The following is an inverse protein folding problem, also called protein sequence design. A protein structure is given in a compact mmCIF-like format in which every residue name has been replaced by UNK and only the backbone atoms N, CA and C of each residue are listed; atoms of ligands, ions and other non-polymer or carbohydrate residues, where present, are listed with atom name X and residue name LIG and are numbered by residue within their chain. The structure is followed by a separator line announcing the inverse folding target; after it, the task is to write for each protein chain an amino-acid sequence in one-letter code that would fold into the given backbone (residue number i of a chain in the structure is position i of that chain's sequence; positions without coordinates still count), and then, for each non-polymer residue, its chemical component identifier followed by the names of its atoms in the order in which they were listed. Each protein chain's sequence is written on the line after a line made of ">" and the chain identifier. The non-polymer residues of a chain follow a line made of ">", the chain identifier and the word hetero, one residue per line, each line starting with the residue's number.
data_IF_127322122910
#
_entry.id   IF_127322122910
#
_cell.length_a   1.000
_cell.length_b   1.000
_cell.length_c   1.000
_cell.angle_alpha   90.00
_cell.angle_beta   90.00
_cell.angle_gamma   90.00
#
_symmetry.space_group_name_H-M   'P 1'
#
loop_
_entity.id
_entity.type
_entity.pdbx_description
1 polymer ?
#
# COMPACT_ATOMS: atom_id res chain seq x y z
N UNK A 1 12.49 -2.23 1.94
CA UNK A 1 11.83 -0.63 2.69
C UNK A 1 11.71 0.31 1.23
N UNK A 2 12.92 0.43 0.17
CA UNK A 2 12.56 0.45 -0.87
C UNK A 2 11.38 0.48 -1.97
N UNK A 3 10.80 -1.23 -1.72
CA UNK A 3 9.93 -1.51 -2.08
C UNK A 3 8.18 -0.66 -1.19
N UNK A 4 8.47 -0.52 -0.18
CA UNK A 4 7.27 -0.23 0.59
C UNK A 4 7.02 1.58 0.25
N UNK A 5 8.40 2.43 -0.38
CA UNK A 5 7.85 3.35 -0.84
C UNK A 5 7.89 3.41 -2.57
N UNK A 6 8.10 2.37 -3.04
CA UNK A 6 7.39 2.30 -4.16
C UNK A 6 5.90 2.20 -4.51
N UNK A 7 5.36 1.23 -3.36
CA UNK A 7 4.29 0.81 -3.56
C UNK A 7 3.83 2.01 -3.33
N UNK A 8 3.57 2.82 -1.70
CA UNK A 8 3.30 4.04 -1.55
C UNK A 8 2.77 4.94 -2.33
N UNK A 9 4.11 5.28 -3.59
CA UNK A 9 4.21 6.47 -4.65
C UNK A 9 3.60 5.90 -5.91
N UNK A 10 3.68 4.49 -6.26
CA UNK A 10 3.10 3.97 -7.62
C UNK A 10 1.49 3.64 -7.36
N UNK A 11 1.20 3.78 -6.23
CA UNK A 11 -0.19 3.04 -5.71
C UNK A 11 -1.62 4.15 -6.08
N UNK A 12 -1.59 4.49 -7.09
CA UNK A 12 -2.89 5.35 -7.88
C UNK A 12 -4.34 4.80 -7.99
N UNK A 13 -5.31 5.20 -7.70
CA UNK A 13 -6.23 5.39 -8.15
C UNK A 13 -6.89 6.12 -9.13
N UNK A 14 -7.43 6.80 -10.38
CA UNK A 14 -7.97 7.76 -11.12
C UNK A 14 -7.30 9.05 -10.48
N UNK A 15 -5.79 8.60 -10.35
CA UNK A 15 -4.93 9.70 -10.98
C UNK A 15 -4.64 10.30 -9.12
N UNK A 16 -5.22 9.80 -8.43
CA UNK A 16 -4.81 10.29 -7.06
C UNK A 16 -3.90 8.79 -6.09
N UNK A 17 -2.83 9.18 -5.74
CA UNK A 17 -2.55 8.64 -4.95
C UNK A 17 -2.64 8.05 -3.63
N UNK A 18 -3.56 7.12 -3.67
CA UNK A 18 -4.13 6.41 -2.48
C UNK A 18 -3.14 6.46 -0.92
N UNK A 19 -2.24 5.64 -1.08
CA UNK A 19 -1.32 5.37 -0.23
C UNK A 19 -0.07 6.86 -0.03
N UNK A 20 -0.36 7.52 -0.36
CA UNK A 20 0.79 8.77 -0.15
C UNK A 20 0.21 9.85 0.54
N UNK A 21 0.19 9.75 1.84
CA UNK A 21 -0.60 10.50 2.70
C UNK A 21 0.72 10.99 4.03
N UNK A 22 1.49 10.64 3.69
CA UNK A 22 2.82 11.01 4.94
C UNK A 22 2.59 12.33 5.51
N UNK A 23 2.20 13.07 5.12
CA UNK A 23 2.12 14.32 5.67
C UNK A 23 0.63 14.85 6.16
N UNK A 24 -0.56 13.78 5.69
CA UNK A 24 -1.95 14.24 6.27
C UNK A 24 -2.27 13.52 7.47
N UNK A 25 -3.48 14.02 8.17
CA UNK A 25 -3.76 13.02 9.52
C UNK A 25 -4.32 12.02 9.46
N UNK A 26 -5.28 11.80 8.47
CA UNK A 26 -5.62 10.41 7.47
C UNK A 26 -6.72 11.03 6.46
N UNK A 27 -6.31 9.95 5.57
CA UNK A 27 -6.94 10.29 4.70
C UNK A 27 -8.23 9.53 3.96
N UNK A 28 -9.94 10.30 4.30
CA UNK A 28 -10.85 9.14 4.04
C UNK A 28 -11.04 9.68 2.25
N UNK A 29 -11.61 8.54 1.42
CA UNK A 29 -11.65 8.35 0.00
C UNK A 29 -13.42 7.80 0.54
N UNK A 30 -14.38 8.76 -0.01
CA UNK A 30 -16.01 8.69 0.31
C UNK A 30 -16.46 7.76 -1.73
N UNK A 31 -17.03 6.41 -1.21
CA UNK A 31 -17.63 6.21 -2.77
C UNK A 31 -19.20 5.90 -2.55
N UNK A 32 -19.28 6.87 -3.06
CA UNK A 32 -21.10 6.64 -3.05
C UNK A 32 -21.46 5.57 -3.56
N UNK A 33 -22.37 4.79 -2.95
CA UNK A 33 -23.07 3.63 -3.62
C UNK A 33 -24.16 3.55 -3.55
N UNK A 34 -25.11 4.50 -2.77
CA UNK A 34 -26.71 4.74 -3.01
C UNK A 34 -27.32 6.02 -3.50
N UNK A 35 -28.56 5.80 -3.76
CA UNK A 35 -29.28 6.75 -4.25
C UNK A 35 -29.21 8.35 -3.62
N UNK A 36 -29.45 8.14 -2.81
CA UNK A 36 -29.37 9.51 -1.26
C UNK A 36 -28.02 10.13 -0.55
N UNK A 37 -27.95 11.22 -0.86
CA UNK A 37 -26.78 12.25 -0.30
C UNK A 37 -26.16 11.27 1.23
N UNK A 38 -24.97 10.85 1.47
CA UNK A 38 -24.19 10.21 2.28
C UNK A 38 -24.58 8.47 2.63
N UNK A 39 -25.09 7.87 1.43
CA UNK A 39 -24.91 6.55 1.11
C UNK A 39 -23.82 5.91 0.65
N UNK A 40 -22.81 6.52 1.61
CA UNK A 40 -20.92 6.42 0.96
C UNK A 40 -20.23 5.24 2.06
N UNK A 41 -19.75 4.60 0.82
CA UNK A 41 -18.46 3.93 2.07
C UNK A 41 -16.68 4.66 2.38
N UNK A 42 -16.92 5.40 3.02
CA UNK A 42 -15.66 5.54 3.40
C UNK A 42 -14.93 4.45 4.05
N UNK A 43 -13.33 5.03 2.84
CA UNK A 43 -12.18 4.59 3.54
C UNK A 43 -10.76 5.02 3.99
N UNK A 44 -11.11 4.64 5.02
CA UNK A 44 -9.96 5.92 5.67
C UNK A 44 -8.63 5.26 5.40
N UNK A 45 -7.57 5.53 5.21
CA UNK A 45 -6.56 5.47 4.94
C UNK A 45 -5.60 6.35 6.13
N UNK A 46 -5.52 5.43 7.03
CA UNK A 46 -4.47 6.08 7.99
C UNK A 46 -2.89 6.83 7.20
N UNK A 47 -2.21 7.74 8.24
CA UNK A 47 -0.94 7.71 8.39
C UNK A 47 0.16 6.90 8.19
N UNK A 48 0.31 7.07 6.25
CA UNK A 48 1.73 6.25 5.96
C UNK A 48 3.11 6.56 6.49
N UNK A 49 3.61 7.46 7.41
CA UNK A 49 4.21 8.09 8.42
C UNK A 49 4.90 6.96 8.93
N UNK A 50 6.05 6.15 8.55
CA UNK A 50 6.68 5.59 9.19
C UNK A 50 6.48 3.73 8.70
N UNK A 51 5.82 3.58 7.60
CA UNK A 51 5.57 2.79 7.09
C UNK A 51 6.66 2.29 6.33
N UNK A 52 7.45 3.17 5.93
CA UNK A 52 8.79 3.17 5.39
C UNK A 52 10.13 3.41 6.66
N UNK A 53 10.98 2.82 6.89
CA UNK A 53 12.26 3.03 7.66
C UNK A 53 13.23 3.23 6.73
N UNK A 54 13.37 3.19 5.64
CA UNK A 54 14.62 3.40 4.66
C UNK A 54 14.15 5.43 4.74
N UNK A 55 13.16 6.34 4.66
CA UNK A 55 13.27 7.85 4.88
C UNK A 55 12.83 7.91 6.35
N UNK A 56 12.50 7.35 7.50
CA UNK A 56 11.76 7.52 8.72
C UNK A 56 12.73 8.16 9.94
N UNK A 57 12.59 9.36 10.05
CA UNK A 57 13.47 10.27 11.29
C UNK A 57 13.24 9.61 12.47
N UNK A 58 13.86 10.16 13.41
CA UNK A 58 14.09 9.37 15.28
C UNK A 58 12.24 9.28 15.20
N UNK A 59 11.76 10.22 14.87
CA UNK A 59 9.99 10.42 15.31
C UNK A 59 9.01 9.37 14.87
N UNK A 60 9.65 8.61 13.53
CA UNK A 60 8.93 7.91 12.68
C UNK A 60 8.30 8.55 11.34
N UNK A 61 8.58 9.99 11.65
CA UNK A 61 8.07 10.60 10.09
C UNK A 61 9.21 10.55 9.12
N UNK A 62 8.85 9.78 7.87
CA UNK A 62 9.27 9.74 6.46
C UNK A 62 8.91 11.19 5.68
N UNK A 63 10.50 10.53 5.29
CA UNK A 63 10.94 11.60 4.31
C UNK A 63 11.15 11.62 2.44
N UNK A 64 11.66 12.11 2.19
CA UNK A 64 11.67 11.39 0.48
C UNK A 64 13.73 10.85 0.21
N UNK A 65 14.19 11.43 1.37
CA UNK A 65 15.63 10.99 1.25
C UNK A 65 15.76 9.78 1.62
N UNK A 66 16.58 8.94 1.35
CA UNK A 66 17.43 7.80 1.64
C UNK A 66 18.42 8.16 3.42
N UNK A 67 17.76 8.31 3.98
CA UNK A 67 18.44 8.06 4.87
C UNK A 67 19.96 6.85 5.28
N UNK A 68 21.27 7.42 5.72
CA UNK A 68 22.90 6.62 5.34
C UNK A 68 23.20 6.65 7.06
N UNK A 69 23.60 5.70 7.18
CA UNK A 69 24.19 5.99 8.72
C UNK A 69 25.80 5.89 8.51
N UNK A 70 25.97 7.16 9.06
CA UNK A 70 27.31 7.64 9.19
C UNK A 70 28.36 6.92 9.75
N UNK A 71 29.38 6.02 9.46
CA UNK A 71 30.23 5.24 10.19
C UNK A 71 31.39 6.58 10.59
N UNK A 72 30.98 6.73 11.87
CA UNK A 72 32.73 7.90 12.67
C UNK A 72 33.84 6.90 13.03
N UNK A 73 34.01 5.72 13.16
CA UNK A 73 34.99 5.29 13.81
C UNK A 73 35.66 4.15 12.76
N UNK A 74 35.11 4.02 11.39
CA UNK A 74 35.15 2.70 10.36
C UNK A 74 35.99 3.48 9.58
N UNK A 75 36.98 4.67 9.94
CA UNK A 75 38.08 5.49 8.96
C UNK A 75 39.58 4.95 9.97
N UNK A 76 39.24 5.13 11.18
CA UNK A 76 40.34 5.15 12.39
C UNK A 76 40.40 3.38 12.44
N UNK A 77 39.55 2.38 12.66
CA UNK A 77 39.60 1.05 12.61
C UNK A 77 40.72 0.41 11.39
N UNK A 78 40.31 0.87 10.13
CA UNK A 78 40.70 0.62 8.64
C UNK A 78 42.25 1.03 8.96
N UNK A 79 42.59 2.48 9.46
CA UNK A 79 43.82 2.83 9.80
C UNK A 79 44.61 1.51 10.64
N UNK A 80 44.36 1.68 11.98
CA UNK A 80 44.87 0.88 13.13
C UNK A 80 44.85 -0.66 12.65
N UNK A 81 44.25 -1.06 11.58
CA UNK A 81 44.65 -2.33 11.26
C UNK A 81 45.83 -2.53 10.11
N UNK A 82 45.42 -1.29 8.98
CA UNK A 82 46.89 -1.41 8.27
C UNK A 82 48.00 -1.38 8.75
N UNK A 83 48.09 -0.38 9.98
CA UNK A 83 49.15 0.06 10.62
C UNK A 83 50.08 -1.37 11.20
N UNK A 84 48.96 -1.92 11.81
CA UNK A 84 49.05 -3.27 12.76
C UNK A 84 49.87 -4.50 11.66
N UNK A 85 48.56 -4.22 10.14
CA UNK A 85 49.68 -5.39 9.45
C UNK A 85 50.89 -5.05 9.13
N UNK A 86 51.31 -3.84 8.72
CA UNK A 86 52.45 -3.13 8.25
C UNK A 86 53.59 -3.47 9.12
N UNK A 87 53.24 -3.13 10.35
CA UNK A 87 54.17 -3.48 11.83
C UNK A 87 54.18 -4.79 12.02
N UNK A 88 53.59 -5.70 11.53
CA UNK A 88 53.56 -7.70 11.66
C UNK A 88 54.56 -7.91 10.55
N UNK A 89 54.57 -7.43 9.36
CA UNK A 89 55.28 -7.42 8.09
C UNK A 89 56.66 -7.39 8.38
N UNK A 90 57.03 -6.19 8.91
CA UNK A 90 58.17 -5.75 9.52
C UNK A 90 58.70 -6.44 10.39
N UNK A 91 57.99 -6.61 11.40
CA UNK A 91 58.34 -7.76 12.35
C UNK A 91 58.82 -9.29 12.23
N UNK A 92 57.82 -10.03 10.80
CA UNK A 92 58.17 -10.95 10.92
C UNK A 92 59.46 -10.93 9.87
N UNK A 93 59.67 -9.83 9.00
CA UNK A 93 60.70 -9.82 8.37
C UNK A 93 62.13 -9.67 9.04
N UNK A 94 62.22 -9.40 10.24
CA UNK A 94 63.05 -8.47 11.30
C UNK A 94 63.77 -10.24 11.62
N UNK A 95 62.52 -11.10 11.67
CA UNK A 95 62.86 -12.45 12.40
C UNK A 95 63.02 -13.26 11.54
N UNK A 96 62.84 -13.25 10.48
CA UNK A 96 63.31 -13.69 9.10
C UNK A 96 65.24 -13.53 9.18
N UNK A 97 65.32 -12.09 8.95
CA UNK A 97 66.86 -11.94 8.97
C UNK A 97 67.38 -12.15 10.42
N UNK A 98 66.80 -12.57 11.20
CA UNK A 98 67.47 -12.82 12.62
C UNK A 98 68.58 -11.59 13.45
N UNK A 99 68.28 -11.12 12.83
CA UNK A 99 69.12 -9.29 13.99
C UNK A 99 68.33 -9.35 14.88
N UNK A 100 69.13 -9.33 15.92
CA UNK A 100 67.89 -9.76 17.52
C UNK A 100 68.01 -8.16 18.15
N UNK A 101 68.38 -7.24 17.70
CA UNK A 101 68.68 -5.45 17.41
C UNK A 101 66.82 -5.23 16.87
N UNK A 102 66.98 -5.60 15.53
CA UNK A 102 65.69 -5.19 14.64
C UNK A 102 64.52 -6.10 15.09
N UNK A 103 64.64 -7.15 15.84
CA UNK A 103 63.93 -7.99 16.29
C UNK A 103 62.89 -7.51 17.67
N UNK A 104 63.44 -6.82 17.89
CA UNK A 104 63.29 -5.97 19.80
C UNK A 104 62.65 -5.14 19.37
N UNK A 105 63.28 -4.27 18.06
CA UNK A 105 62.59 -2.69 17.95
C UNK A 105 61.36 -2.84 17.13
N UNK A 106 60.88 -3.96 16.05
CA UNK A 106 59.88 -4.25 15.11
C UNK A 106 58.96 -4.82 16.17
N UNK A 107 59.42 -5.66 17.14
CA UNK A 107 58.36 -6.57 18.37
C UNK A 107 58.08 -4.88 18.63
N UNK A 108 58.24 -4.40 19.43
CA UNK A 108 57.90 -2.88 20.47
C UNK A 108 56.87 -2.12 19.26
N UNK A 109 57.77 -2.01 18.17
CA UNK A 109 56.27 -1.55 17.22
C UNK A 109 55.06 -2.35 16.99
N UNK A 110 55.51 -3.14 16.75
CA UNK A 110 54.00 -4.40 16.71
C UNK A 110 53.47 -4.05 17.77
N UNK A 111 54.15 -4.31 19.07
CA UNK A 111 52.82 -4.20 20.57
C UNK A 111 52.09 -3.08 20.52
N UNK A 112 52.81 -1.75 20.56
CA UNK A 112 52.32 -0.54 19.99
C UNK A 112 50.82 -0.64 19.11
N UNK A 113 51.17 -1.08 17.99
CA UNK A 113 50.12 -1.25 16.96
C UNK A 113 49.17 -1.86 17.29
N UNK A 114 49.10 -3.01 17.90
CA UNK A 114 48.16 -4.18 18.70
C UNK A 114 47.54 -3.25 20.00
N UNK A 115 47.99 -2.58 20.43
CA UNK A 115 46.85 -1.43 21.46
C UNK A 115 46.43 -0.71 20.70
N UNK A 116 46.95 0.20 19.89
CA UNK A 116 46.33 1.04 18.89
C UNK A 116 44.59 0.68 18.60
N UNK A 117 45.12 -0.75 17.41
CA UNK A 117 44.22 -1.55 17.12
C UNK A 117 43.32 -2.44 17.99
N UNK A 118 43.60 -2.79 19.17
CA UNK A 118 42.60 -3.34 20.50
C UNK A 118 41.67 -2.05 20.49
N UNK A 119 42.08 -0.97 20.48
CA UNK A 119 41.34 0.40 21.04
C UNK A 119 40.46 0.79 20.41
N UNK A 120 40.92 1.15 18.66
CA UNK A 120 39.74 1.38 17.69
C UNK A 120 39.30 0.47 17.57
N UNK A 121 39.21 -1.13 17.54
CA UNK A 121 38.02 -2.52 17.88
C UNK A 121 36.93 -2.34 18.79
N UNK A 122 37.49 -1.75 20.51
CA UNK A 122 36.78 -1.32 21.01
C UNK A 122 35.58 -0.13 20.54
N UNK A 123 36.43 0.84 20.31
CA UNK A 123 35.91 2.31 20.27
C UNK A 123 34.61 1.87 18.70
N UNK A 124 34.99 1.32 18.47
CA UNK A 124 33.77 0.97 16.51
C UNK A 124 33.29 -0.02 17.18
N UNK A 125 33.26 -1.31 18.11
CA UNK A 125 32.48 -1.98 18.47
C UNK A 125 31.52 -1.61 19.34
N UNK A 126 31.73 -0.58 20.53
CA UNK A 126 30.77 0.32 20.96
C UNK A 126 29.78 0.93 20.55
N UNK A 127 29.66 1.22 19.55
CA UNK A 127 28.94 1.78 18.28
C UNK A 127 28.10 1.29 17.42
N UNK A 128 28.82 -0.41 17.23
CA UNK A 128 28.11 -0.84 16.43
C UNK A 128 28.87 -0.90 14.81
N UNK A 129 29.71 -0.21 14.50
CA UNK A 129 30.30 -0.19 13.49
C UNK A 129 31.37 -0.94 13.17
N UNK A 130 32.19 -2.01 14.29
CA UNK A 130 32.86 -3.20 13.93
C UNK A 130 32.20 -4.77 14.31
N UNK A 131 32.14 -5.38 13.49
CA UNK A 131 31.59 -7.01 13.65
C UNK A 131 33.27 -8.43 13.37
N UNK A 132 33.38 -8.73 14.57
CA UNK A 132 34.44 -9.67 14.55
C UNK A 132 35.91 -8.93 14.72
N UNK A 133 36.17 -7.91 15.02
CA UNK A 133 36.88 -6.78 15.02
C UNK A 133 37.27 -5.99 13.41
N UNK A 134 36.28 -6.48 12.73
CA UNK A 134 36.38 -5.84 11.53
C UNK A 134 35.47 -4.95 10.98
N UNK A 135 35.77 -3.25 10.41
CA UNK A 135 34.92 -2.35 9.89
C UNK A 135 33.90 -3.11 9.11
N UNK A 136 32.38 -2.86 9.62
CA UNK A 136 31.70 -2.99 8.62
C UNK A 136 31.78 -2.34 7.32
N UNK A 137 31.68 -3.05 6.02
CA UNK A 137 31.81 -1.91 4.74
C UNK A 137 30.22 -2.09 3.65
N UNK A 138 29.37 -2.53 4.35
CA UNK A 138 27.92 -2.55 4.20
C UNK A 138 27.21 -1.22 4.50
N UNK A 139 26.50 0.03 3.88
CA UNK A 139 26.42 0.43 4.18
C UNK A 139 24.67 0.77 4.41
N UNK A 140 24.34 0.66 5.81
CA UNK A 140 23.18 0.75 6.01
C UNK A 140 22.37 2.04 5.70
N UNK A 141 21.13 1.68 4.91
CA UNK A 141 20.22 2.73 4.13
C UNK A 141 18.69 2.49 4.83
N UNK A 142 18.80 4.03 5.76
CA UNK A 142 17.95 4.35 6.46
C UNK A 142 16.94 3.08 7.86
N UNK A 143 18.00 2.05 7.32
CA UNK A 143 17.73 0.63 8.10
C UNK A 143 18.79 -0.10 8.79
N UNK A 144 20.08 -0.11 9.94
CA UNK A 144 20.54 -0.92 10.27
C UNK A 144 20.59 -2.05 11.11
N UNK A 145 20.92 -3.13 10.67
CA UNK A 145 20.27 -4.34 11.10
C UNK A 145 21.08 -4.51 12.72
N UNK A 146 22.01 -3.93 13.37
CA UNK A 146 22.46 -4.22 14.44
C UNK A 146 21.83 -2.39 15.19
N UNK A 147 21.16 -1.55 14.58
CA UNK A 147 21.27 -0.28 15.13
C UNK A 147 19.72 0.68 15.03
N UNK A 148 18.74 -0.37 14.49
CA UNK A 148 17.63 0.06 13.90
C UNK A 148 17.66 1.02 12.99
N UNK A 149 16.51 2.11 13.32
CA UNK A 149 16.33 3.31 12.11
C UNK A 149 17.16 4.02 12.25
N UNK A 150 17.77 4.38 11.21
CA UNK A 150 18.74 5.71 11.09
C UNK A 150 18.14 6.98 10.38
N UNK A 151 18.33 8.31 11.81
CA UNK A 151 17.95 9.55 11.41
C UNK A 151 18.58 9.96 10.20
N UNK A 152 17.91 11.53 9.83
CA UNK A 152 18.31 12.40 8.97
C UNK A 152 19.69 13.00 9.20
N UNK A 153 20.33 12.41 10.26
CA UNK A 153 22.00 12.83 10.66
C UNK A 153 22.94 11.28 10.93
N UNK A 154 21.91 10.22 10.20
CA UNK A 154 22.94 9.43 9.88
C UNK A 154 23.39 8.48 11.23
N UNK A 155 22.27 8.83 12.56
CA UNK A 155 22.35 8.56 13.96
C UNK A 155 21.57 7.27 14.45
N UNK A 156 22.00 6.16 14.62
CA UNK A 156 21.20 5.61 14.79
C UNK A 156 19.91 5.54 16.30
N UNK A 157 19.07 5.66 16.27
CA UNK A 157 17.93 5.95 16.87
C UNK A 157 17.33 5.06 18.18
N UNK A 158 17.37 3.98 17.49
CA UNK A 158 16.45 2.72 18.12
C UNK A 158 17.74 1.74 18.21
N UNK A 159 18.13 1.60 19.62
CA UNK A 159 19.08 -0.44 20.33
C UNK A 159 18.13 -1.54 20.00
N UNK A 160 17.07 -1.40 19.29
CA UNK A 160 15.87 -2.50 18.91
C UNK A 160 15.62 -2.50 17.55
N UNK A 161 16.02 -3.30 16.44
CA UNK A 161 15.69 -2.96 15.27
C UNK A 161 14.38 -3.97 14.96
N UNK A 162 13.82 -5.11 15.68
CA UNK A 162 13.13 -5.81 15.53
C UNK A 162 11.74 -4.95 16.33
N UNK A 163 11.82 -4.40 17.32
CA UNK A 163 11.06 -3.46 17.52
C UNK A 163 10.46 -2.18 16.46
N UNK A 164 11.66 -1.49 15.72
CA UNK A 164 10.74 -1.04 14.92
C UNK A 164 10.34 -1.56 13.66
N UNK A 165 11.13 -2.93 13.51
CA UNK A 165 10.31 -3.37 12.01
C UNK A 165 8.46 -3.95 12.70
N UNK A 166 8.84 -4.56 13.83
CA UNK A 166 7.36 -4.50 14.01
C UNK A 166 6.34 -3.47 14.37
N UNK A 167 6.62 -2.48 14.77
CA UNK A 167 5.78 -1.09 14.52
C UNK A 167 5.82 -0.83 13.09
N UNK A 168 6.66 -0.99 11.91
CA UNK A 168 6.38 -0.72 11.02
C UNK A 168 5.50 -1.85 9.93
N UNK A 169 5.61 -2.86 10.93
CA UNK A 169 4.86 -4.14 10.37
C UNK A 169 3.40 -3.63 10.80
N UNK A 170 2.89 -3.31 12.00
CA UNK A 170 1.83 -3.45 12.64
C UNK A 170 0.93 -1.87 11.87
N UNK A 171 1.98 -0.64 11.27
CA UNK A 171 1.05 -0.12 10.72
C UNK A 171 0.94 -0.58 9.55
N UNK A 172 0.91 -1.52 8.30
CA UNK A 172 0.91 -1.99 7.50
C UNK A 172 -0.29 -2.84 7.41
N UNK A 173 -0.41 -3.47 8.44
CA UNK A 173 -1.46 -4.63 8.43
C UNK A 173 -2.72 -4.04 9.36
N UNK A 174 -2.41 -3.11 9.88
CA UNK A 174 -3.38 -2.29 10.34
C UNK A 174 -4.23 -1.40 8.90
N UNK A 175 -3.66 -1.03 8.34
CA UNK A 175 -4.11 -0.79 6.88
C UNK A 175 -4.84 -1.79 6.27
N UNK A 176 -3.84 -3.13 6.08
CA UNK A 176 -4.57 -4.09 4.92
C UNK A 176 -6.00 -4.43 5.61
N UNK A 177 -5.80 -4.54 7.01
CA UNK A 177 -7.13 -4.77 7.27
C UNK A 177 -8.12 -3.61 7.54
N UNK A 178 -7.84 -2.76 7.62
CA UNK A 178 -8.97 -1.67 6.77
C UNK A 178 -9.58 -1.63 5.56
N UNK A 179 -8.70 -1.82 4.67
CA UNK A 179 -9.42 -2.18 3.71
C UNK A 179 -9.97 -3.55 2.99
N UNK A 180 -9.43 -4.91 3.89
CA UNK A 180 -10.37 -5.84 4.00
C UNK A 180 -11.51 -6.14 3.99
N UNK A 181 -11.68 -4.85 5.48
CA UNK A 181 -13.23 -4.45 5.84
C UNK A 181 -14.08 -4.33 4.86
N UNK A 182 -12.88 -2.56 4.28
CA UNK A 182 -13.94 -1.69 3.14
C UNK A 182 -14.12 -2.98 1.82
N UNK A 183 -13.34 -3.90 1.51
CA UNK A 183 -13.71 -5.16 0.35
C UNK A 183 -15.06 -5.94 1.01
N UNK A 184 -15.30 -5.86 2.11
CA UNK A 184 -16.17 -7.01 2.70
C UNK A 184 -17.64 -5.95 2.33
N UNK A 185 -17.86 -4.34 2.52
CA UNK A 185 -18.67 -3.75 2.67
C UNK A 185 -18.76 -3.48 1.40
N UNK A 186 -18.21 -3.22 0.72
CA UNK A 186 -18.31 -3.11 -1.19
C UNK A 186 -19.27 -4.25 -1.62
N UNK A 187 -18.66 -5.61 -0.76
CA UNK A 187 -19.11 -6.94 -1.78
C UNK A 187 -20.75 -7.30 -0.95
N UNK A 188 -20.53 -6.78 0.32
CA UNK A 188 -22.26 -6.67 0.78
C UNK A 188 -23.02 -5.68 0.13
N UNK A 189 -22.92 -4.37 -0.44
CA UNK A 189 -23.63 -3.21 -0.28
C UNK A 189 -23.92 -3.69 -1.98
N UNK A 190 -22.80 -3.73 -3.03
CA UNK A 190 -23.54 -4.62 -4.12
C UNK A 190 -24.12 -5.99 -4.37
N UNK A 191 -24.04 -7.02 -3.22
CA UNK A 191 -25.23 -8.08 -3.32
C UNK A 191 -26.43 -7.18 -3.00
N UNK A 192 -27.05 -6.19 -2.20
CA UNK A 192 -27.81 -5.42 -1.83
C UNK A 192 -28.49 -4.55 -2.90
N UNK A 193 -27.32 -3.84 -3.66
CA UNK A 193 -27.88 -2.87 -5.16
C UNK A 193 -28.20 -4.29 -6.01
N UNK A 194 -27.78 -5.04 -6.28
CA UNK A 194 -27.91 -5.87 -7.41
C UNK A 194 -29.70 -6.66 -7.14
N UNK A 195 -29.88 -7.08 -5.77
CA UNK A 195 -30.84 -6.94 -4.93
C UNK A 195 -32.70 -6.13 -5.67
N UNK A 196 -31.57 -5.14 -4.89
CA UNK A 196 -32.67 -3.76 -4.97
C UNK A 196 -33.05 -3.15 -6.41
N UNK A 197 -32.09 -3.19 -7.68
CA UNK A 197 -32.15 -3.34 -9.09
C UNK A 197 -33.22 -4.64 -9.38
N UNK A 198 -33.04 -5.78 -9.14
CA UNK A 198 -34.10 -6.76 -9.54
C UNK A 198 -34.87 -6.68 -9.30
N UNK A 199 -35.38 -6.02 -7.88
CA UNK A 199 -36.87 -5.35 -7.11
C UNK A 199 -37.49 -4.26 -8.41
N UNK A 200 -36.79 -3.28 -8.24
CA UNK A 200 -36.90 -2.28 -8.58
C UNK A 200 -37.59 -2.42 -10.44
N UNK A 201 -36.44 -3.30 -11.26
CA UNK A 201 -37.04 -3.68 -12.84
C UNK A 201 -38.23 -4.20 -12.40
N UNK A 202 -38.22 -5.16 -11.83
CA UNK A 202 -39.71 -6.27 -11.71
C UNK A 202 -40.91 -5.00 -11.26
N UNK A 203 -40.52 -4.25 -10.61
CA UNK A 203 -42.05 -3.14 -10.62
C UNK A 203 -41.95 -2.51 -11.25
N UNK A 204 -40.93 -1.75 -12.04
CA UNK A 204 -41.22 -1.20 -13.51
C UNK A 204 -41.68 -1.69 -14.64
N UNK A 205 -40.77 -3.49 -14.65
CA UNK A 205 -42.05 -4.44 -15.48
C UNK A 205 -43.61 -4.25 -15.38
N UNK A 206 -44.07 -4.44 -14.06
CA UNK A 206 -45.20 -4.63 -13.53
C UNK A 206 -46.22 -3.06 -13.99
N UNK A 207 -45.69 -1.93 -14.13
CA UNK A 207 -45.80 -0.78 -13.92
C UNK A 207 -45.98 -0.24 -15.76
N UNK A 208 -44.90 -0.38 -16.44
CA UNK A 208 -44.62 0.01 -18.03
C UNK A 208 -45.02 -1.09 -18.96
N UNK A 209 -45.04 -2.58 -18.40
CA UNK A 209 -45.16 -3.48 -19.22
C UNK A 209 -46.60 -3.74 -18.65
N UNK A 210 -47.22 -3.55 -20.26
CA UNK A 210 -48.85 -4.22 -20.46
C UNK A 210 -48.54 -5.52 -20.46
N UNK A 211 -49.52 -6.36 -19.62
CA UNK A 211 -49.89 -8.05 -19.60
C UNK A 211 -50.34 -8.54 -21.05
N UNK A 212 -49.16 -8.59 -21.92
CA UNK A 212 -49.32 -8.74 -23.48
C UNK A 212 -50.83 -9.79 -23.68
N UNK A 213 -50.80 -10.80 -22.46
CA UNK A 213 -52.14 -11.69 -22.69
C UNK A 213 -53.36 -11.23 -22.30
N UNK A 214 -53.55 -10.02 -21.66
CA UNK A 214 -54.76 -9.05 -21.72
C UNK A 214 -54.92 -8.34 -22.25
N UNK A 215 -53.95 -7.63 -23.02
CA UNK A 215 -53.83 -6.32 -23.98
C UNK A 215 -54.33 -6.88 -25.17
N UNK A 216 -53.74 -7.94 -25.45
CA UNK A 216 -54.18 -8.45 -27.06
C UNK A 216 -55.82 -9.15 -27.16
N UNK A 217 -55.80 -9.88 -25.74
CA UNK A 217 -57.64 -10.27 -25.59
C UNK A 217 -58.41 -8.90 -26.05
N UNK A 218 -57.69 -7.81 -25.59
CA UNK A 218 -58.87 -6.68 -25.31
C UNK A 218 -59.02 -5.86 -26.77
N UNK A 219 -57.49 -6.53 -27.47
CA UNK A 219 -57.32 -5.58 -28.92
C UNK A 219 -58.47 -6.69 -29.52
N UNK A 220 -58.05 -7.72 -29.78
CA UNK A 220 -58.80 -8.86 -30.55
C UNK A 220 -60.55 -8.69 -29.90
N UNK A 221 -60.64 -8.59 -28.96
CA UNK A 221 -62.18 -7.74 -28.78
C UNK A 221 -62.64 -7.03 -28.91
N UNK A 222 -62.08 -5.70 -29.41
CA UNK A 222 -62.18 -4.49 -30.15
C UNK A 222 -62.13 -4.44 -31.65
N UNK A 223 -61.24 -5.64 -32.21
CA UNK A 223 -60.83 -5.68 -33.78
C UNK A 223 -62.60 -6.62 -34.13
N UNK A 224 -62.97 -7.24 -33.34
CA UNK A 224 -64.40 -8.11 -33.16
C UNK A 224 -65.36 -7.37 -33.17
N UNK A 225 -65.66 -6.39 -32.26
CA UNK A 225 -66.35 -5.04 -31.90
C UNK A 225 -66.77 -4.16 -33.11
N UNK A 226 -65.14 -3.99 -33.70
CA UNK A 226 -65.30 -2.98 -34.92
C UNK A 226 -65.91 -4.00 -36.26
N UNK A 227 -65.70 -4.69 -36.67
CA UNK A 227 -66.12 -5.83 -37.37
C UNK A 227 -67.55 -5.92 -37.55
N UNK A 228 -68.20 -6.51 -36.02
CA UNK A 228 -69.64 -6.59 -35.28
C UNK A 228 -69.93 -5.61 -35.94
N UNK A 229 -69.49 -4.36 -35.22
CA UNK A 229 -70.34 -3.00 -35.31
C UNK A 229 -70.41 -2.98 -36.94
N UNK A 230 -69.81 -2.79 -37.81
CA UNK A 230 -70.32 -2.60 -39.43
C UNK A 230 -70.76 -3.43 -40.09
N UNK A 231 -71.31 -4.89 -39.21
CA UNK A 231 -72.21 -5.84 -40.04
C UNK A 231 -73.72 -5.33 -39.65
N UNK A 232 -73.57 -4.74 -37.68
CA UNK A 232 -74.61 -4.62 -37.39
C UNK A 232 -75.16 -3.01 -38.28
N UNK A 233 -74.37 -2.23 -38.47
CA UNK A 233 -74.72 -0.88 -38.79
C UNK A 233 -75.01 -0.83 -40.63
N UNK A 234 -74.52 -2.20 -41.34
CA UNK A 234 -75.10 -2.26 -42.54
C UNK A 234 -76.38 -2.72 -42.45
N UNK A 235 -76.56 -3.95 -41.84
CA UNK A 235 -77.99 -4.50 -41.39
C UNK A 235 -79.23 -3.34 -40.78
N UNK A 236 -78.73 -2.52 -39.64
CA UNK A 236 -79.64 -1.27 -39.41
C UNK A 236 -79.79 -0.39 -40.75
N UNK A 237 -78.71 -0.09 -41.30
CA UNK A 237 -79.41 0.95 -42.63
C UNK A 237 -79.99 -0.37 -43.64
N UNK A 238 -80.38 -1.14 -43.75
CA UNK A 238 -81.29 -1.87 -44.42
C UNK A 238 -82.60 -1.75 -43.94
N UNK A 239 -82.91 -2.21 -42.58
CA UNK A 239 -84.29 -1.89 -42.07
C UNK A 239 -84.86 -0.80 -42.48
N UNK A 240 -84.81 0.48 -42.52
CA UNK A 240 -85.19 1.33 -42.89
C UNK A 240 -85.98 1.79 -44.51
N UNK A 241 -84.84 0.85 -45.51
CA UNK A 241 -85.18 0.62 -46.70
C UNK A 241 -86.00 -0.09 -47.09
N UNK A 242 -86.01 -1.51 -46.03
CA UNK A 242 -87.27 -2.59 -46.58
C UNK A 242 -88.53 -1.91 -45.49
N UNK A 243 -88.59 -0.93 -44.44
CA UNK A 243 -89.77 -0.64 -44.58
C UNK A 243 -90.20 0.36 -45.45
N UNK A 244 -89.47 1.20 -46.07
CA UNK A 244 -89.92 2.63 -47.26
C UNK A 244 -90.41 1.35 -48.33
N UNK A 245 -90.04 0.39 -48.64
CA UNK A 245 -90.44 -1.02 -49.54
C UNK A 245 -92.06 -1.38 -49.76
N UNK A 246 -92.16 -1.48 -48.16
CA UNK A 246 -93.76 -1.65 -47.24
C UNK A 246 -94.64 -0.48 -47.28
N UNK A 247 -94.26 0.80 -47.44
CA UNK A 247 -95.14 1.78 -47.72
C UNK A 247 -95.57 2.67 -48.93
N UNK A 248 -95.19 1.75 -50.34
CA UNK A 248 -95.14 2.01 -51.82
C UNK A 248 -96.34 0.68 -52.05
#
# INVERSE_FOLDING_TARGET
>A
MEEINRVTKQTDFNGIKVLDNRTATDSSYDFQVGSKDNEQISIAIGKSSGWNLATAKADGTSTDTVNTYAFTKKAALDTAQSDYDTANTAYLAAVKSGVAGDITTTKGTLDGKNTALATAVKDATAVNEAVNGKARTVAAKGFDVLSGTVDSAGVATGTTPLADIDKALKAVDTQRSVLGASQNRFESTITNLNNTVNNLTSARSRIQDADYSTEVSNMSRAQILQQAGTSVLAQANQVPQTVLSLLR
#
